data_IF_974592345536
#
_entry.id   IF_974592345536
#
_cell.length_a   1.000
_cell.length_b   1.000
_cell.length_c   1.000
_cell.angle_alpha   90.00
_cell.angle_beta   90.00
_cell.angle_gamma   90.00
#
_symmetry.space_group_name_H-M   'P 1'
#
loop_
_entity.id
_entity.type
_entity.pdbx_description
1 polymer ?
#
# COMPACT_ATOMS: atom_id res chain seq x y z
N UNK A 1 -12.59 -42.80 -65.28
CA UNK A 1 -11.05 -42.70 -64.22
C UNK A 1 -11.17 -41.69 -64.25
N UNK A 2 -11.46 -41.16 -63.02
CA UNK A 2 -10.24 -41.43 -61.95
C UNK A 2 -9.54 -39.81 -61.95
N UNK A 3 -10.08 -38.94 -60.69
CA UNK A 3 -9.08 -37.83 -59.90
C UNK A 3 -9.09 -36.85 -60.79
N UNK A 4 -8.93 -35.68 -60.38
CA UNK A 4 -8.14 -34.54 -59.24
C UNK A 4 -8.97 -33.61 -58.90
N UNK A 5 -9.45 -33.13 -57.81
CA UNK A 5 -9.07 -32.08 -56.68
C UNK A 5 -9.11 -30.87 -57.20
N UNK A 6 -9.87 -30.16 -56.98
CA UNK A 6 -9.97 -29.46 -55.90
C UNK A 6 -8.81 -28.21 -55.85
N UNK A 7 -8.99 -26.79 -56.54
CA UNK A 7 -8.34 -25.63 -56.35
C UNK A 7 -8.77 -24.78 -56.79
N UNK A 8 -9.11 -23.36 -56.12
CA UNK A 8 -9.47 -22.28 -56.72
C UNK A 8 -10.91 -21.56 -56.75
N UNK A 9 -11.62 -21.86 -55.67
CA UNK A 9 -12.84 -21.12 -55.61
C UNK A 9 -12.35 -20.57 -54.66
N UNK A 10 -13.09 -18.91 -54.69
CA UNK A 10 -12.04 -17.51 -54.31
C UNK A 10 -11.49 -16.74 -54.81
N UNK A 11 -11.11 -16.66 -56.36
CA UNK A 11 -10.32 -15.40 -56.68
C UNK A 11 -10.99 -15.01 -57.83
N UNK A 12 -12.45 -13.93 -57.72
CA UNK A 12 -12.77 -13.25 -58.37
C UNK A 12 -13.96 -12.62 -58.12
N UNK A 13 -13.57 -11.35 -57.18
CA UNK A 13 -14.82 -10.54 -56.69
C UNK A 13 -13.54 -8.78 -56.27
N UNK A 14 -13.69 -8.05 -57.22
CA UNK A 14 -13.53 -6.73 -57.41
C UNK A 14 -12.18 -6.06 -56.92
N UNK A 15 -11.68 -5.63 -58.44
CA UNK A 15 -10.92 -5.08 -58.80
C UNK A 15 -11.72 -3.60 -59.23
N UNK A 16 -10.84 -2.32 -59.05
CA UNK A 16 -11.14 -0.85 -59.25
C UNK A 16 -11.21 0.07 -57.89
N UNK A 17 -10.46 0.71 -57.27
CA UNK A 17 -9.51 1.49 -57.55
C UNK A 17 -10.16 2.82 -57.24
N UNK A 18 -10.11 3.71 -56.26
CA UNK A 18 -10.52 4.89 -55.92
C UNK A 18 -9.09 5.53 -55.31
N UNK A 19 -8.40 6.31 -56.17
CA UNK A 19 -7.27 6.97 -55.62
C UNK A 19 -7.56 8.43 -54.90
N UNK A 20 -7.93 8.67 -53.86
CA UNK A 20 -7.30 10.42 -53.68
C UNK A 20 -6.10 9.95 -51.95
N UNK A 21 -5.15 10.86 -52.71
CA UNK A 21 -4.57 11.84 -51.75
C UNK A 21 -3.83 12.02 -50.46
N UNK A 22 -2.90 12.50 -50.40
CA UNK A 22 -1.90 12.78 -49.36
C UNK A 22 -3.01 13.45 -48.46
N UNK A 23 -3.03 14.01 -46.96
CA UNK A 23 -1.91 14.45 -46.49
C UNK A 23 -2.48 14.51 -44.83
N UNK A 24 -1.32 14.57 -43.76
CA UNK A 24 -1.35 14.78 -42.18
C UNK A 24 -1.31 13.44 -41.66
N UNK A 25 0.07 12.92 -40.83
CA UNK A 25 0.63 11.97 -40.27
C UNK A 25 -0.20 12.26 -38.73
N UNK A 26 -1.08 11.71 -38.55
CA UNK A 26 -2.21 11.74 -37.34
C UNK A 26 -1.69 10.38 -36.79
N UNK A 27 -0.44 10.78 -35.65
CA UNK A 27 -0.16 9.55 -34.69
C UNK A 27 -1.51 8.90 -34.08
N UNK A 28 -1.90 7.82 -34.42
CA UNK A 28 -3.00 7.15 -33.58
C UNK A 28 -1.95 7.35 -32.29
N UNK A 29 -2.27 7.86 -31.23
CA UNK A 29 -2.54 7.92 -30.06
C UNK A 29 -3.36 6.52 -29.91
N UNK A 30 -2.59 5.54 -29.21
CA UNK A 30 -2.98 4.49 -28.61
C UNK A 30 -4.45 5.12 -27.60
N UNK A 31 -5.67 4.88 -27.79
CA UNK A 31 -6.45 5.40 -26.79
C UNK A 31 -5.87 5.12 -25.22
N UNK A 32 -5.63 6.46 -24.11
CA UNK A 32 -5.38 6.52 -23.41
C UNK A 32 -6.59 6.17 -23.21
N UNK A 33 -7.21 4.88 -22.61
CA UNK A 33 -8.03 4.06 -21.28
C UNK A 33 -8.23 5.30 -20.48
N UNK A 34 -8.88 6.74 -21.02
CA UNK A 34 -9.41 7.24 -19.28
C UNK A 34 -9.77 6.25 -18.62
N UNK A 35 -9.00 6.15 -17.33
CA UNK A 35 -9.51 5.42 -15.91
C UNK A 35 -10.57 6.57 -15.48
N UNK A 36 -11.38 6.39 -15.94
CA UNK A 36 -12.83 6.56 -15.59
C UNK A 36 -12.43 6.82 -13.75
N UNK A 37 -11.56 7.82 -13.21
CA UNK A 37 -12.10 8.31 -11.92
C UNK A 37 -13.42 8.50 -11.21
N UNK A 38 -13.07 7.00 -10.65
CA UNK A 38 -14.92 6.73 -9.86
C UNK A 38 -14.70 7.85 -8.93
N UNK A 39 -15.00 9.36 -8.99
CA UNK A 39 -15.02 10.28 -7.77
C UNK A 39 -15.93 9.95 -7.13
N UNK A 40 -15.91 9.16 -6.24
CA UNK A 40 -16.91 9.50 -4.64
C UNK A 40 -15.82 9.06 -4.04
N UNK A 41 -16.03 9.69 -2.00
CA UNK A 41 -15.27 9.16 -1.16
C UNK A 41 -15.70 8.44 -1.58
N UNK A 42 -14.81 7.38 -0.73
CA UNK A 42 -14.76 5.72 -0.24
C UNK A 42 -15.11 5.78 1.13
N UNK A 43 -16.12 5.36 1.71
CA UNK A 43 -16.47 4.58 2.93
C UNK A 43 -15.63 3.54 3.46
N UNK A 44 -14.57 3.76 4.17
CA UNK A 44 -13.74 2.92 5.07
C UNK A 44 -14.94 2.41 6.08
N UNK A 45 -15.28 0.91 6.35
CA UNK A 45 -16.03 0.32 7.67
C UNK A 45 -14.73 -0.21 8.53
N UNK A 46 -14.91 0.67 9.50
CA UNK A 46 -14.39 0.74 11.03
C UNK A 46 -14.47 -0.94 11.44
N UNK A 47 -13.16 -1.40 11.63
CA UNK A 47 -13.29 -2.95 12.44
C UNK A 47 -13.08 -3.89 11.59
N UNK A 48 -13.48 -3.34 10.38
CA UNK A 48 -12.97 -4.06 9.23
C UNK A 48 -11.26 -4.80 8.69
N UNK A 49 -11.36 -5.86 7.60
CA UNK A 49 -9.71 -5.77 7.43
C UNK A 49 -9.47 -4.86 6.33
N UNK A 50 -8.40 -4.61 5.70
CA UNK A 50 -7.96 -3.93 4.70
C UNK A 50 -9.17 -3.57 3.66
N UNK A 51 -9.23 -2.50 3.10
CA UNK A 51 -10.14 -1.69 2.61
C UNK A 51 -10.54 -2.05 0.74
N UNK A 52 -11.43 -2.58 0.38
CA UNK A 52 -11.92 -3.39 -0.52
C UNK A 52 -12.49 -2.71 -2.31
N UNK A 53 -11.61 -2.63 -2.99
CA UNK A 53 -11.88 -2.53 -4.49
C UNK A 53 -12.21 -3.47 -5.24
N UNK A 54 -12.81 -3.58 -5.96
CA UNK A 54 -13.45 -4.87 -7.29
C UNK A 54 -12.04 -6.03 -7.25
N UNK A 55 -11.07 -5.97 -6.79
CA UNK A 55 -9.66 -6.74 -7.12
C UNK A 55 -9.52 -7.09 -5.76
N UNK A 56 -9.28 -8.88 -5.59
CA UNK A 56 -8.94 -9.50 -4.00
C UNK A 56 -7.40 -9.40 -4.58
N UNK A 57 -6.59 -9.13 -3.46
CA UNK A 57 -7.01 -8.95 -2.51
C UNK A 57 -6.82 -6.64 -2.66
N UNK A 58 -7.69 -6.38 -0.97
CA UNK A 58 -8.21 -5.29 -1.29
C UNK A 58 -7.26 -4.03 -1.19
N UNK A 59 -7.10 -3.20 -2.64
CA UNK A 59 -6.11 -2.04 -2.35
C UNK A 59 -6.62 -0.65 -2.74
N UNK A 60 -5.78 0.55 -2.50
CA UNK A 60 -5.74 1.80 -3.13
C UNK A 60 -4.63 1.94 -4.52
N UNK A 61 -4.72 2.12 -5.20
CA UNK A 61 -4.28 2.34 -6.31
C UNK A 61 -2.98 4.15 -6.21
N UNK A 62 -1.90 4.36 -7.27
CA UNK A 62 -1.53 5.16 -7.56
C UNK A 62 -0.99 4.84 -9.54
N UNK A 63 -0.99 6.09 -9.99
CA UNK A 63 0.05 6.22 -11.00
C UNK A 63 0.22 7.68 -11.43
N UNK A 64 1.91 7.93 -11.97
CA UNK A 64 2.35 9.21 -13.15
C UNK A 64 2.96 9.38 -12.38
N UNK A 65 3.59 10.61 -12.64
CA UNK A 65 4.43 11.23 -11.58
C UNK A 65 4.81 11.41 -10.39
N UNK A 66 5.74 11.13 -9.79
CA UNK A 66 5.59 11.62 -8.30
C UNK A 66 5.18 13.22 -8.16
N UNK A 67 4.82 14.10 -6.92
CA UNK A 67 3.66 13.08 -5.94
C UNK A 67 2.46 12.55 -6.84
N UNK A 68 2.11 11.71 -6.38
CA UNK A 68 0.98 11.10 -6.97
C UNK A 68 0.16 10.50 -6.11
N UNK A 69 -1.22 11.36 -6.56
CA UNK A 69 -2.50 11.26 -5.25
C UNK A 69 -2.77 9.56 -5.41
N UNK A 70 -3.53 9.04 -4.36
CA UNK A 70 -4.50 7.62 -4.76
C UNK A 70 -5.87 8.14 -5.76
N UNK A 71 -5.77 7.05 -7.25
CA UNK A 71 -6.91 7.27 -7.59
C UNK A 71 -8.52 7.31 -7.31
N UNK A 72 -8.74 6.24 -6.25
CA UNK A 72 -9.75 6.10 -5.40
C UNK A 72 -10.09 7.29 -4.39
N UNK A 73 -9.00 8.92 -4.62
CA UNK A 73 -9.66 9.99 -4.15
C UNK A 73 -9.97 9.80 -2.30
N UNK A 74 -10.54 10.71 -1.57
CA UNK A 74 -10.31 10.69 -0.32
C UNK A 74 -11.53 9.51 0.40
N UNK A 75 -10.53 8.83 1.29
CA UNK A 75 -10.93 7.47 2.11
C UNK A 75 -11.62 8.31 3.50
N UNK A 76 -12.93 8.37 3.28
CA UNK A 76 -14.29 8.87 4.76
C UNK A 76 -14.14 8.09 5.59
N UNK A 77 -14.62 8.03 6.93
CA UNK A 77 -15.24 7.69 8.34
C UNK A 77 -15.35 8.47 9.29
N UNK A 78 -16.53 7.73 9.99
CA UNK A 78 -16.48 8.50 11.31
C UNK A 78 -16.93 7.54 12.28
N UNK A 79 -16.21 8.30 13.31
CA UNK A 79 -16.39 7.31 14.67
C UNK A 79 -16.75 8.05 16.15
N UNK A 80 -16.77 7.57 17.07
CA UNK A 80 -17.50 8.26 17.99
C UNK A 80 -16.59 8.01 18.98
N UNK A 81 -15.49 6.64 19.04
CA UNK A 81 -14.56 6.50 19.85
C UNK A 81 -13.35 6.67 19.10
N UNK A 82 -12.28 7.04 19.31
CA UNK A 82 -10.46 6.88 18.78
C UNK A 82 -10.76 5.43 18.33
N UNK A 83 -9.90 5.71 16.58
CA UNK A 83 -9.58 4.40 15.57
C UNK A 83 -7.66 4.78 15.82
N UNK A 84 -7.69 3.74 14.75
CA UNK A 84 -6.31 3.46 14.50
C UNK A 84 -6.49 3.21 13.02
N UNK A 85 -6.06 4.21 12.11
CA UNK A 85 -5.41 4.42 10.98
C UNK A 85 -4.10 3.27 10.53
N UNK A 86 -4.55 2.21 9.49
CA UNK A 86 -2.92 1.94 9.32
C UNK A 86 -2.80 1.87 7.47
N UNK A 87 -1.60 2.32 7.27
CA UNK A 87 -1.32 1.78 5.79
C UNK A 87 0.31 1.44 5.64
N UNK A 88 -0.04 0.27 4.39
CA UNK A 88 1.57 0.00 3.97
C UNK A 88 1.58 -0.02 2.50
N UNK A 89 2.70 0.23 1.71
CA UNK A 89 2.97 -0.68 0.20
C UNK A 89 2.50 -1.88 0.54
N UNK A 90 2.85 -2.58 -1.04
CA UNK A 90 2.89 -3.69 -1.59
C UNK A 90 3.32 -4.04 -2.48
N UNK A 91 3.71 -5.38 -2.92
CA UNK A 91 4.86 -5.97 -4.44
C UNK A 91 5.57 -5.68 -3.95
N UNK A 92 6.13 -4.86 -4.51
CA UNK A 92 7.85 -3.81 -4.35
C UNK A 92 7.55 -2.66 -3.24
N UNK A 93 8.68 -3.07 -2.21
CA UNK A 93 8.78 -2.28 -0.94
C UNK A 93 9.74 -0.71 -1.85
N UNK A 94 9.09 -0.01 -1.14
CA UNK A 94 9.39 1.62 -1.22
C UNK A 94 8.98 2.72 -1.40
N UNK A 95 7.86 2.32 -1.52
CA UNK A 95 6.69 2.95 -1.65
C UNK A 95 6.63 4.11 -0.94
N UNK A 96 6.17 5.68 -0.29
CA UNK A 96 6.41 6.77 0.98
C UNK A 96 5.30 7.27 0.29
N UNK A 97 3.68 7.03 1.33
CA UNK A 97 3.03 7.76 1.24
C UNK A 97 3.18 8.86 2.16
N UNK A 98 2.64 9.84 1.79
CA UNK A 98 2.34 11.46 2.90
C UNK A 98 0.78 10.77 2.89
N UNK A 99 0.34 11.22 4.14
CA UNK A 99 -1.36 10.86 4.83
C UNK A 99 -1.79 12.36 4.99
N UNK A 100 -2.72 12.55 5.15
CA UNK A 100 -3.67 13.43 5.53
C UNK A 100 -4.82 13.11 5.86
N UNK A 101 -5.46 14.14 6.51
CA UNK A 101 -6.88 13.73 7.40
C UNK A 101 -7.47 15.24 6.89
N UNK A 102 -8.62 15.68 6.75
CA UNK A 102 -9.38 16.57 6.20
C UNK A 102 -8.25 17.53 5.93
N UNK A 103 -7.18 17.41 4.86
CA UNK A 103 -6.62 17.90 4.41
C UNK A 103 -5.68 18.76 4.91
N UNK A 104 -5.21 18.20 6.14
CA UNK A 104 -4.01 18.15 7.45
C UNK A 104 -2.94 17.47 7.40
N UNK A 105 -1.99 17.27 6.38
CA UNK A 105 -0.80 16.44 7.09
C UNK A 105 -0.79 16.24 7.94
N UNK A 106 -0.62 14.05 8.46
CA UNK A 106 -0.66 14.01 9.89
C UNK A 106 0.37 12.98 9.99
N UNK A 107 1.41 12.73 8.83
CA UNK A 107 2.54 11.96 8.58
C UNK A 107 2.76 11.58 7.52
N UNK A 108 3.81 10.85 7.68
CA UNK A 108 4.06 9.86 6.12
C UNK A 108 4.94 8.60 6.88
N UNK A 109 4.26 7.19 5.65
CA UNK A 109 4.61 5.94 6.43
C UNK A 109 6.66 5.97 6.14
N UNK A 110 6.94 5.22 6.87
CA UNK A 110 8.16 4.40 7.47
C UNK A 110 8.87 4.71 5.76
N UNK A 111 10.21 5.28 5.70
CA UNK A 111 10.82 4.93 4.31
C UNK A 111 12.25 3.77 4.48
N UNK A 112 11.62 2.98 3.41
CA UNK A 112 12.06 2.00 3.22
C UNK A 112 13.17 2.12 1.59
N UNK A 113 14.21 1.20 1.23
CA UNK A 113 14.76 0.80 0.19
C UNK A 113 13.66 0.31 -0.90
N UNK A 114 14.04 1.45 -2.13
CA UNK A 114 13.21 0.48 -2.98
C UNK A 114 13.56 0.10 -3.83
N UNK A 115 13.25 -1.51 -3.95
CA UNK A 115 13.56 -2.58 -5.07
C UNK A 115 12.72 -3.06 -5.28
N UNK A 116 12.61 -4.20 -6.47
CA UNK A 116 11.91 -5.20 -7.37
C UNK A 116 11.98 -6.59 -6.35
N UNK A 117 11.18 -7.17 -5.99
CA UNK A 117 10.82 -8.09 -5.45
C UNK A 117 10.81 -9.34 -6.35
N UNK A 118 11.34 -10.56 -6.09
CA UNK A 118 10.87 -11.78 -6.76
C UNK A 118 10.66 -13.02 -5.99
N UNK A 119 9.77 -13.61 -5.67
CA UNK A 119 8.57 -13.28 -5.96
C UNK A 119 7.90 -12.39 -5.59
N UNK A 120 7.15 -11.16 -5.89
CA UNK A 120 6.54 -9.73 -5.34
C UNK A 120 5.43 -10.65 -4.20
N UNK A 121 4.83 -9.66 -3.11
CA UNK A 121 4.62 -10.22 -1.82
C UNK A 121 3.05 -9.17 -1.71
N UNK A 122 2.16 -9.43 -2.15
CA UNK A 122 0.92 -8.71 -2.29
C UNK A 122 -0.12 -8.62 -1.00
N UNK A 123 -0.12 -9.71 -0.29
CA UNK A 123 -0.61 -10.01 1.07
C UNK A 123 -0.30 -8.87 2.15
N UNK A 124 -1.30 -8.12 2.56
CA UNK A 124 -1.44 -7.02 2.89
C UNK A 124 -1.21 -7.16 4.54
N UNK A 125 -1.58 -9.08 5.38
CA UNK A 125 -0.92 -8.99 6.60
C UNK A 125 0.02 -8.93 6.68
N UNK A 126 0.75 -9.81 5.64
CA UNK A 126 2.48 -10.28 4.91
C UNK A 126 3.15 -9.18 5.21
N UNK A 127 2.71 -7.93 4.07
CA UNK A 127 3.67 -6.81 3.87
C UNK A 127 3.27 -5.99 4.94
N UNK A 128 2.29 -5.87 6.33
CA UNK A 128 2.50 -4.61 6.79
C UNK A 128 3.21 -5.06 8.07
N UNK A 129 3.54 -6.38 8.57
CA UNK A 129 4.19 -7.15 9.32
C UNK A 129 5.53 -7.26 8.85
N UNK A 130 6.37 -6.84 7.17
CA UNK A 130 7.29 -6.90 7.56
C UNK A 130 8.19 -5.74 7.17
N UNK A 131 9.07 -5.53 7.79
CA UNK A 131 9.86 -3.94 7.70
C UNK A 131 10.62 -3.69 6.51
N UNK A 132 10.34 -5.03 5.80
CA UNK A 132 11.29 -4.07 4.30
C UNK A 132 9.77 -3.58 3.56
N UNK A 133 8.61 -3.34 3.71
CA UNK A 133 7.78 -2.68 3.38
C UNK A 133 7.54 -1.64 3.83
N UNK A 134 7.24 -0.64 3.49
CA UNK A 134 6.79 1.12 4.35
C UNK A 134 5.57 0.86 4.60
N UNK A 135 4.91 1.36 5.75
CA UNK A 135 4.07 1.56 6.85
C UNK A 135 3.72 2.48 7.75
N UNK A 136 2.97 2.66 8.07
CA UNK A 136 2.57 3.72 9.37
C UNK A 136 1.12 3.70 9.87
N UNK A 137 1.15 4.08 11.15
CA UNK A 137 -0.04 4.25 11.68
C UNK A 137 -0.30 5.37 12.38
N UNK A 138 -1.83 5.71 13.08
CA UNK A 138 -1.86 7.15 13.06
C UNK A 138 -3.48 7.14 14.44
N UNK A 139 -3.38 7.53 15.02
CA UNK A 139 -4.38 7.44 16.02
C UNK A 139 -5.25 8.82 16.01
N UNK A 140 -6.64 8.47 15.07
CA UNK A 140 -7.70 9.47 15.18
C UNK A 140 -8.50 9.51 15.92
N UNK A 141 -8.62 10.94 16.34
CA UNK A 141 -9.57 11.42 17.51
C UNK A 141 -11.02 10.84 17.28
N UNK A 142 -11.78 10.30 17.96
CA UNK A 142 -13.14 10.02 18.06
C UNK A 142 -14.27 11.59 17.92
N UNK A 143 -15.25 11.17 17.34
CA UNK A 143 -16.60 12.13 17.47
C UNK A 143 -16.66 13.38 16.25
N UNK A 144 -15.64 13.22 15.09
CA UNK A 144 -15.50 13.52 14.11
C UNK A 144 -15.59 12.72 12.61
N UNK A 145 -16.09 13.43 11.88
CA UNK A 145 -15.51 12.85 10.35
C UNK A 145 -14.23 13.06 9.90
N UNK A 146 -14.31 12.11 9.37
CA UNK A 146 -12.32 12.22 8.87
C UNK A 146 -12.74 11.71 7.45
N UNK A 147 -11.46 12.11 6.75
CA UNK A 147 -11.22 12.21 5.05
C UNK A 147 -9.67 12.20 4.92
N UNK A 148 -9.58 11.22 4.74
CA UNK A 148 -8.19 10.47 4.42
C UNK A 148 -7.56 10.63 3.08
N UNK A 149 -6.68 11.32 2.91
CA UNK A 149 -5.84 11.27 1.52
C UNK A 149 -4.52 10.77 1.46
N UNK A 150 -4.02 9.68 0.42
CA UNK A 150 -2.81 9.59 0.39
C UNK A 150 -2.21 10.01 -0.70
N UNK A 151 -0.94 10.85 -0.59
CA UNK A 151 -0.19 10.15 -1.73
C UNK A 151 1.20 9.96 -1.97
N UNK A 152 1.44 9.52 -2.60
CA UNK A 152 2.76 8.31 -3.16
C UNK A 152 3.79 9.97 -3.43
N UNK A 153 4.55 9.95 -2.61
CA UNK A 153 5.67 10.74 -2.42
C UNK A 153 6.78 10.51 -3.14
N UNK A 154 7.58 9.37 -2.91
CA UNK A 154 8.65 8.57 -3.23
C UNK A 154 8.33 6.86 -3.55
N UNK A 155 8.92 5.69 -4.42
CA UNK A 155 9.35 4.80 -4.60
C UNK A 155 8.92 4.92 -6.33
N UNK A 156 8.04 3.96 -6.37
CA UNK A 156 7.51 3.35 -7.68
C UNK A 156 6.33 4.53 -8.13
N UNK A 157 6.57 4.67 -9.71
CA UNK A 157 5.41 5.29 -10.04
C UNK A 157 4.18 5.35 -10.48
N UNK A 158 4.04 3.97 -10.11
CA UNK A 158 2.81 3.18 -10.19
C UNK A 158 2.84 1.95 -9.22
N UNK A 159 1.35 1.71 -8.56
CA UNK A 159 1.62 0.37 -7.46
C UNK A 159 0.18 0.53 -6.76
N UNK A 160 0.29 -0.30 -5.65
CA UNK A 160 -0.86 -0.48 -4.76
C UNK A 160 -0.40 -0.73 -3.84
N UNK A 161 -1.44 -0.22 -2.98
CA UNK A 161 -1.45 -0.06 -1.18
C UNK A 161 -2.47 -0.36 -0.43
N UNK A 162 -2.52 -0.94 1.07
CA UNK A 162 -3.54 -1.32 1.82
C UNK A 162 -3.42 -0.04 2.96
N UNK A 163 -4.92 0.09 2.95
CA UNK A 163 -5.35 1.26 3.94
C UNK A 163 -6.46 0.55 4.99
N UNK A 164 -6.70 0.49 6.54
CA UNK A 164 -7.31 0.00 7.23
C UNK A 164 -8.10 0.69 8.19
N UNK A 165 -8.79 0.83 9.15
CA UNK A 165 -9.31 1.41 10.37
C UNK A 165 -9.94 0.56 11.45
N UNK A 166 -9.06 0.24 12.20
CA UNK A 166 -9.44 -0.55 13.38
C UNK A 166 -9.94 0.33 14.80
N UNK A 167 -10.79 -0.04 15.44
CA UNK A 167 -11.05 0.95 16.79
C UNK A 167 -9.93 1.01 17.37
N UNK A 168 -10.31 1.68 18.53
CA UNK A 168 -9.08 1.75 19.71
C UNK A 168 -8.04 2.82 19.04
N UNK A 169 -7.18 3.29 20.12
CA UNK A 169 -5.85 3.97 19.86
C UNK A 169 -5.22 3.09 19.01
N UNK A 170 -4.17 3.77 18.28
CA UNK A 170 -2.84 2.85 17.90
C UNK A 170 -2.01 2.30 18.97
N UNK A 171 -1.48 0.96 18.59
CA UNK A 171 -0.15 0.71 19.23
C UNK A 171 0.70 1.66 19.06
N UNK A 172 0.73 2.33 20.98
CA UNK A 172 2.07 2.69 21.52
C UNK A 172 2.93 1.81 21.28
N UNK A 173 4.04 2.22 20.34
CA UNK A 173 5.37 0.98 20.23
C UNK A 173 6.12 1.74 21.54
N UNK A 174 5.89 1.06 22.65
CA UNK A 174 6.59 1.06 23.50
C UNK A 174 7.50 -0.78 23.32
N UNK A 175 8.64 -0.54 22.90
CA UNK A 175 9.87 -1.57 23.04
C UNK A 175 9.38 -2.03 24.46
N UNK A 176 8.95 -3.22 25.10
CA UNK A 176 8.94 -3.67 26.12
C UNK A 176 10.15 -2.69 26.95
N UNK A 177 9.92 -1.67 28.75
CA UNK A 177 11.15 -1.21 29.06
C UNK A 177 11.03 -2.44 29.83
N UNK A 178 12.02 -3.60 29.38
CA UNK A 178 12.58 -4.30 29.58
C UNK A 178 13.25 -3.66 31.17
N UNK A 179 12.34 -3.94 32.83
CA UNK A 179 12.82 -3.33 33.87
C UNK A 179 14.32 -3.30 33.83
N UNK A 180 15.48 -2.36 33.01
CA UNK A 180 16.38 -2.16 33.52
C UNK A 180 16.76 -1.68 34.46
N UNK A 181 15.88 -1.64 35.55
CA UNK A 181 15.98 -1.49 37.05
C UNK A 181 16.04 -2.94 37.67
N UNK A 182 15.81 -4.19 37.23
CA UNK A 182 16.40 -5.20 37.70
C UNK A 182 17.43 -5.66 37.86
N UNK A 183 18.56 -5.81 36.91
CA UNK A 183 19.50 -5.74 36.51
C UNK A 183 21.02 -5.43 37.58
N UNK A 184 20.84 -4.65 38.29
CA UNK A 184 22.53 -4.26 39.18
C UNK A 184 21.11 -4.95 40.49
N UNK A 185 20.31 -4.63 40.53
CA UNK A 185 19.83 -5.10 42.33
C UNK A 185 19.90 -6.97 42.14
N UNK A 186 19.64 -7.71 41.17
CA UNK A 186 20.27 -9.04 41.60
C UNK A 186 21.64 -9.19 41.13
N UNK A 187 22.40 -9.02 41.07
CA UNK A 187 23.61 -8.81 40.85
C UNK A 187 24.10 -8.08 41.93
N UNK A 188 24.03 -7.53 42.43
CA UNK A 188 23.96 -6.80 44.21
C UNK A 188 23.68 -7.79 45.27
N UNK A 189 22.58 -7.90 45.65
CA UNK A 189 22.26 -9.46 45.82
C UNK A 189 23.01 -11.14 46.07
N UNK A 190 23.81 -11.79 44.70
CA UNK A 190 24.75 -12.35 44.31
C UNK A 190 25.67 -12.25 44.65
N UNK A 191 26.43 -10.56 44.70
CA UNK A 191 27.84 -10.70 45.52
C UNK A 191 27.75 -10.52 46.69
N UNK A 192 26.60 -9.44 47.27
CA UNK A 192 26.74 -10.03 48.77
C UNK A 192 26.31 -11.02 49.61
N UNK A 193 25.79 -12.22 48.48
CA UNK A 193 25.31 -13.87 49.11
C UNK A 193 26.82 -14.28 49.11
N UNK A 194 27.95 -13.84 48.22
CA UNK A 194 29.12 -14.52 47.76
C UNK A 194 30.48 -14.00 49.00
N UNK A 195 30.15 -13.18 49.27
CA UNK A 195 30.74 -12.63 50.42
C UNK A 195 30.96 -13.06 51.54
N UNK A 196 29.24 -13.46 52.25
CA UNK A 196 29.61 -13.89 53.52
C UNK A 196 29.63 -15.21 53.25
N UNK A 197 29.73 -16.16 52.49
CA UNK A 197 30.15 -17.55 52.13
C UNK A 197 31.79 -17.64 51.84
N UNK A 198 32.20 -16.92 51.38
CA UNK A 198 33.77 -17.12 51.75
C UNK A 198 34.10 -16.44 53.18
N UNK A 199 33.54 -15.46 53.90
CA UNK A 199 33.98 -15.41 55.26
C UNK A 199 33.18 -16.13 56.34
N UNK A 200 32.29 -17.35 56.12
CA UNK A 200 32.05 -18.58 56.65
C UNK A 200 32.94 -19.54 56.70
N UNK A 201 33.85 -19.33 55.87
CA UNK A 201 35.11 -21.13 55.11
C UNK A 201 36.51 -20.83 55.91
N UNK A 202 36.74 -19.59 57.04
CA UNK A 202 37.99 -19.35 56.92
C UNK A 202 37.75 -19.16 58.87
#
# INVERSE_FOLDING_TARGET
MKKWIVCVLFVLVILMIGTVSAENGMAVAAPKAALETLSGPVVLPIGSMWYETSSVPPAFFWGGALPAPSSDGPFTFYSREDTCLYVTDAYDPGDVFEVADNEAVIGTTNPVPAYNLVPEIGDPVVTFADERFSKGWWTMAGGQEHSITLTTVAGFPAGRGYIMVQPGACPTSSVPEFPSAILPVTMIAGLIGLVFLIKRTR
#
